data_IF_925963240975
#
_entry.id   IF_925963240975
#
_cell.length_a   1.000
_cell.length_b   1.000
_cell.length_c   1.000
_cell.angle_alpha   90.00
_cell.angle_beta   90.00
_cell.angle_gamma   90.00
#
_symmetry.space_group_name_H-M   'P 1'
#
loop_
_entity.id
_entity.type
_entity.pdbx_description
1 polymer ?
#
# COMPACT_ATOMS: atom_id res chain seq x y z
N UNK A 1 -5.34 -3.11 9.89
CA UNK A 1 -5.15 -1.29 9.66
C UNK A 1 -5.92 -1.18 8.76
N UNK A 2 -7.16 -0.38 8.81
CA UNK A 2 -8.00 0.38 8.16
C UNK A 2 -7.75 1.29 7.40
N UNK A 3 -8.58 1.90 6.24
CA UNK A 3 -8.75 2.84 4.98
C UNK A 3 -7.52 4.21 5.35
N UNK A 4 -8.14 4.69 6.58
CA UNK A 4 -7.82 6.06 6.62
C UNK A 4 -6.27 5.67 7.29
N UNK A 5 -5.81 4.84 7.75
CA UNK A 5 -4.43 4.72 8.54
C UNK A 5 -3.65 3.91 7.53
N UNK A 6 -4.20 3.48 6.47
CA UNK A 6 -2.84 3.15 5.12
C UNK A 6 -3.14 4.57 4.37
N UNK A 7 -4.39 5.43 4.12
CA UNK A 7 -4.06 6.50 3.34
C UNK A 7 -3.33 7.31 3.64
N UNK A 8 -3.31 7.68 4.85
CA UNK A 8 -2.55 8.60 6.05
C UNK A 8 -0.91 8.31 5.43
N UNK A 9 -0.56 7.12 5.47
CA UNK A 9 0.23 6.68 5.40
C UNK A 9 1.49 6.77 4.10
N UNK A 10 0.46 6.17 3.04
CA UNK A 10 0.62 6.74 1.46
C UNK A 10 0.73 7.44 0.98
N UNK A 11 -0.75 8.80 1.56
CA UNK A 11 -0.63 10.05 0.35
C UNK A 11 0.34 10.80 0.59
N UNK A 12 0.44 11.09 -1.04
CA UNK A 12 1.58 11.97 -0.73
C UNK A 12 2.55 11.20 -0.46
N UNK A 13 3.12 10.41 -0.15
CA UNK A 13 4.53 9.69 0.58
C UNK A 13 4.76 8.13 0.41
N UNK A 14 6.17 8.04 0.09
CA UNK A 14 6.53 6.46 -0.41
C UNK A 14 6.98 6.00 0.79
N UNK A 15 6.23 4.49 0.83
CA UNK A 15 6.07 3.47 2.07
C UNK A 15 6.67 1.80 1.41
N UNK A 16 7.03 1.38 1.82
CA UNK A 16 7.27 -0.49 1.88
C UNK A 16 5.90 -0.54 2.44
N UNK A 17 4.99 -1.35 1.68
CA UNK A 17 3.94 -1.93 2.27
C UNK A 17 3.95 -2.94 2.10
N UNK A 18 4.02 -3.90 3.33
CA UNK A 18 3.33 -5.47 3.62
C UNK A 18 2.69 -5.63 3.71
N UNK A 19 2.33 -7.03 3.10
CA UNK A 19 1.08 -7.47 3.01
C UNK A 19 1.01 -9.24 2.22
N UNK A 20 0.09 -10.09 3.23
CA UNK A 20 0.08 -11.32 2.72
C UNK A 20 -0.60 -11.67 1.54
N UNK A 21 -0.45 -12.86 0.61
CA UNK A 21 -1.00 -12.97 -0.69
C UNK A 21 -2.16 -13.80 -0.25
N UNK A 22 -3.53 -13.43 -0.58
CA UNK A 22 -4.70 -14.19 -0.57
C UNK A 22 -4.54 -15.96 -0.77
N UNK A 23 -3.55 -15.84 -1.74
CA UNK A 23 -3.35 -17.08 -2.18
C UNK A 23 -2.24 -18.14 -1.85
N UNK A 24 -1.54 -17.47 -1.30
CA UNK A 24 -0.01 -18.33 -0.80
C UNK A 24 0.11 -17.60 0.53
N UNK A 25 0.81 -18.35 1.01
CA UNK A 25 1.46 -17.90 2.26
C UNK A 25 2.69 -16.69 2.32
N UNK A 26 2.93 -16.33 1.06
CA UNK A 26 3.95 -15.39 1.24
C UNK A 26 3.90 -14.31 1.45
N UNK A 27 4.75 -13.53 1.74
CA UNK A 27 4.54 -12.23 1.95
C UNK A 27 5.00 -11.03 1.05
N UNK A 28 4.32 -10.13 0.85
CA UNK A 28 5.06 -9.20 -0.59
C UNK A 28 5.38 -7.86 0.24
N UNK A 29 6.61 -7.36 -0.32
CA UNK A 29 6.74 -6.21 -0.06
C UNK A 29 6.95 -5.33 -1.10
N UNK A 30 6.36 -4.12 -1.47
CA UNK A 30 5.82 -3.36 -2.39
C UNK A 30 6.41 -2.08 -1.94
N UNK A 31 7.47 -0.92 -2.77
CA UNK A 31 7.61 0.38 -2.31
C UNK A 31 6.20 0.80 -3.48
N UNK A 32 5.76 1.20 -2.71
CA UNK A 32 4.24 2.07 -3.02
C UNK A 32 4.04 3.63 -2.52
N UNK A 33 3.38 4.16 -3.20
CA UNK A 33 2.56 5.47 -3.01
C UNK A 33 1.37 5.66 -3.30
N UNK A 34 0.26 6.94 -3.06
CA UNK A 34 -0.53 7.18 -3.90
C UNK A 34 0.03 8.85 -3.75
N UNK A 35 -0.03 8.98 -5.31
CA UNK A 35 0.55 10.43 -5.95
C UNK A 35 -0.75 10.97 -5.50
N UNK A 36 -2.11 11.28 -5.30
CA UNK A 36 -3.41 12.28 -5.22
C UNK A 36 -4.14 11.13 -4.82
N UNK A 37 -5.23 11.83 -4.39
CA UNK A 37 -6.51 11.61 -3.26
C UNK A 37 -7.30 10.81 -4.41
N UNK A 38 -7.11 9.37 -3.94
CA UNK A 38 -8.09 8.54 -5.07
C UNK A 38 -8.97 8.00 -3.90
N UNK A 39 -9.66 7.79 -4.69
CA UNK A 39 -11.12 6.72 -4.04
C UNK A 39 -10.98 5.54 -3.89
N UNK A 40 -10.49 4.76 -2.66
CA UNK A 40 -10.81 3.31 -2.84
C UNK A 40 -11.69 3.03 -2.62
N UNK A 41 -12.68 1.98 -3.07
CA UNK A 41 -13.92 1.12 -2.35
C UNK A 41 -13.75 -0.18 -1.88
N UNK A 42 -14.33 0.12 -0.97
CA UNK A 42 -14.52 -1.13 0.36
C UNK A 42 -13.32 -1.23 1.31
N UNK A 43 -12.76 -2.33 0.88
CA UNK A 43 -12.02 -2.57 2.14
C UNK A 43 -10.26 -2.56 0.90
N UNK A 44 -10.48 -2.06 -0.12
CA UNK A 44 -9.26 -2.44 -1.03
C UNK A 44 -8.43 -0.71 -1.00
N UNK A 45 -7.50 -0.57 -1.33
CA UNK A 45 -6.84 0.67 -1.13
C UNK A 45 -5.63 0.54 -2.71
N UNK A 46 -6.10 1.63 -3.35
CA UNK A 46 -5.24 1.54 -4.67
C UNK A 46 -4.03 1.98 -4.71
N UNK A 47 -2.96 1.65 -5.10
CA UNK A 47 -1.77 2.80 -4.86
C UNK A 47 -0.84 2.26 -5.90
N UNK A 48 0.24 3.38 -5.90
CA UNK A 48 0.94 3.15 -7.33
C UNK A 48 2.52 2.34 -6.80
N UNK A 49 2.75 1.59 -7.76
CA UNK A 49 3.95 1.17 -7.25
C UNK A 49 5.26 1.55 -8.02
N UNK A 50 6.08 1.97 -7.18
CA UNK A 50 7.38 2.81 -7.68
C UNK A 50 7.98 2.28 -8.21
N UNK A 51 8.28 0.83 -8.49
CA UNK A 51 9.40 -0.25 -8.99
C UNK A 51 8.95 -0.51 -10.31
N UNK A 52 7.51 -0.90 -9.98
CA UNK A 52 6.74 -1.45 -11.25
C UNK A 52 6.45 -0.53 -12.04
N UNK A 53 6.30 0.73 -11.93
CA UNK A 53 5.56 1.80 -12.80
C UNK A 53 3.91 1.23 -13.11
N UNK A 54 3.71 0.85 -11.95
CA UNK A 54 2.05 0.47 -12.45
C UNK A 54 1.46 0.67 -11.39
N UNK A 55 -0.06 0.68 -11.54
CA UNK A 55 -1.05 0.63 -9.88
C UNK A 55 -1.40 -0.70 -9.62
N UNK A 56 -1.50 -0.85 -8.53
CA UNK A 56 -2.17 -1.98 -7.92
C UNK A 56 -3.19 -1.82 -6.87
N UNK A 57 -4.08 -2.70 -6.62
CA UNK A 57 -5.25 -3.04 -5.88
C UNK A 57 -4.94 -3.92 -4.25
N UNK A 58 -4.70 -3.60 -3.07
CA UNK A 58 -4.29 -4.62 -1.45
C UNK A 58 -5.25 -4.35 -0.89
N UNK A 59 -5.86 -5.55 -0.56
CA UNK A 59 -6.74 -5.23 -0.17
C UNK A 59 -6.23 -4.94 1.88
N UNK A 60 -6.95 -3.98 2.61
CA UNK A 60 -6.33 -3.69 3.88
C UNK A 60 -6.52 -4.62 4.64
N UNK A 61 -6.93 -5.96 4.40
CA UNK A 61 -7.29 -6.72 5.70
C UNK A 61 -5.99 -7.58 5.33
N UNK A 62 -4.83 -8.05 4.09
CA UNK A 62 -3.99 -8.64 4.25
C UNK A 62 -2.85 -7.58 4.30
N UNK A 63 -2.77 -6.50 4.87
CA UNK A 63 -1.70 -5.24 4.79
C UNK A 63 -1.14 -5.67 6.53
N UNK A 64 0.05 -6.33 6.55
CA UNK A 64 0.96 -6.40 7.58
C UNK A 64 1.20 -5.17 8.50
N UNK A 65 2.08 -4.45 7.42
CA UNK A 65 2.82 -2.88 7.82
C UNK A 65 3.07 -2.20 7.17
N UNK A 66 3.06 -0.79 7.21
CA UNK A 66 4.01 0.24 6.18
C UNK A 66 4.51 0.88 6.68
N UNK A 67 5.63 0.64 6.46
CA UNK A 67 6.73 1.45 6.92
C UNK A 67 6.83 2.70 5.33
N UNK A 68 7.30 3.69 6.75
CA UNK A 68 7.71 5.06 5.25
C UNK A 68 8.80 5.08 5.08
N UNK A 69 9.43 5.29 4.47
CA UNK A 69 10.90 5.93 3.42
C UNK A 69 11.34 6.46 4.26
N UNK A 70 12.60 6.62 4.91
CA UNK A 70 13.46 7.72 5.41
C UNK A 70 13.84 7.93 4.78
N UNK A 71 14.12 9.79 4.35
CA UNK A 71 15.07 10.06 3.49
C UNK A 71 16.02 10.71 4.56
N UNK A 72 17.30 9.74 4.34
CA UNK A 72 18.30 10.44 5.53
C UNK A 72 19.34 10.97 4.19
#
# INVERSE_FOLDING_TARGET
MNFKEALDKLLLKEAVVEYQSLTSDKIHKRHCTIPRKFQSQGDKIVVWDCVLESWHDIQIDTIISINPLEKT
#
